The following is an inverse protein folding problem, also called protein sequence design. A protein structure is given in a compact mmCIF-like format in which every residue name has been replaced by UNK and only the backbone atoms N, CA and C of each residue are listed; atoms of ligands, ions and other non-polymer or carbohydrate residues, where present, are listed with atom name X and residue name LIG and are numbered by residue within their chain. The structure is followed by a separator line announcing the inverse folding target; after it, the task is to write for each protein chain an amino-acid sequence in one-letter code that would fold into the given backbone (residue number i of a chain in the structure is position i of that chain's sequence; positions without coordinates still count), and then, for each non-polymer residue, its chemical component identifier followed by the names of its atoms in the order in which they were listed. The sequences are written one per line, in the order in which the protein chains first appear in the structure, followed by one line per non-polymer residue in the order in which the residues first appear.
data_IF_125324829482
#
_entry.id   IF_125324829482
#
_cell.length_a   1.000
_cell.length_b   1.000
_cell.length_c   1.000
_cell.angle_alpha   90.00
_cell.angle_beta   90.00
_cell.angle_gamma   90.00
#
_symmetry.space_group_name_H-M   'P 1'
#
loop_
_entity.id
_entity.type
_entity.pdbx_description
1 polymer ?
#
# COMPACT_ATOMS: atom_id res chain seq x y z
N UNK A 1 19.32 8.44 -12.39
CA UNK A 1 19.22 9.51 -11.30
C UNK A 1 17.66 9.17 -10.75
N UNK A 2 17.02 9.43 -9.47
CA UNK A 2 15.73 9.79 -9.34
C UNK A 2 16.23 10.41 -8.12
N UNK A 3 15.21 11.39 -7.71
CA UNK A 3 14.36 12.75 -7.49
C UNK A 3 13.02 12.35 -6.96
N UNK A 4 13.03 13.55 -5.78
CA UNK A 4 11.75 13.77 -4.89
C UNK A 4 11.44 14.93 -4.66
N UNK A 5 9.94 15.48 -4.67
CA UNK A 5 9.64 17.00 -4.73
C UNK A 5 8.77 16.76 -4.01
N UNK A 6 8.01 17.95 -3.75
CA UNK A 6 6.50 17.76 -3.15
C UNK A 6 6.56 17.66 -1.93
N UNK A 7 5.44 17.85 -1.27
CA UNK A 7 5.24 18.64 0.64
C UNK A 7 6.04 17.30 1.21
N UNK A 8 6.10 15.79 0.88
CA UNK A 8 6.36 14.90 1.81
C UNK A 8 7.52 14.34 1.01
N UNK A 9 8.47 14.81 0.28
CA UNK A 9 9.36 14.68 -0.25
C UNK A 9 10.54 14.64 0.11
N UNK A 10 10.79 14.82 2.02
CA UNK A 10 11.78 15.00 2.88
C UNK A 10 12.04 13.30 3.42
N UNK A 11 13.39 13.18 3.93
CA UNK A 11 13.98 12.17 4.31
C UNK A 11 13.27 10.65 3.74
N UNK A 12 13.15 10.13 2.20
CA UNK A 12 12.96 9.58 2.05
C UNK A 12 14.71 8.80 1.92
N UNK A 13 14.13 7.59 2.34
CA UNK A 13 15.51 6.29 2.09
C UNK A 13 15.66 6.48 0.72
N UNK A 14 17.03 6.02 0.99
CA UNK A 14 17.86 6.05 -0.42
C UNK A 14 17.84 4.50 -0.95
N UNK A 15 17.41 3.46 -0.26
CA UNK A 15 16.99 2.10 -0.57
C UNK A 15 15.57 2.50 -0.40
N UNK A 16 14.80 3.21 -1.16
CA UNK A 16 13.49 3.05 -1.14
C UNK A 16 12.67 2.26 -2.48
N UNK A 17 11.27 2.18 -2.80
CA UNK A 17 10.93 1.08 -3.54
C UNK A 17 11.24 1.24 -5.15
N UNK A 18 11.47 2.61 -5.81
CA UNK A 18 11.81 3.49 -6.98
C UNK A 18 13.19 2.45 -7.23
N UNK A 19 13.96 2.51 -6.09
CA UNK A 19 15.81 2.22 -6.04
C UNK A 19 15.83 0.74 -6.63
N UNK A 20 14.71 -0.15 -5.41
CA UNK A 20 14.65 -1.52 -5.25
C UNK A 20 13.68 -2.20 -6.67
N UNK A 21 12.97 -1.32 -7.67
CA UNK A 21 12.71 -1.36 -8.48
C UNK A 21 13.36 -1.95 -9.72
N UNK A 22 14.41 -0.43 -9.87
CA UNK A 22 15.47 -0.33 -10.83
C UNK A 22 16.78 -1.34 -10.25
N UNK A 23 17.09 -1.65 -9.78
CA UNK A 23 17.59 -3.05 -8.96
C UNK A 23 17.76 -3.94 -9.78
N UNK A 24 16.33 -4.30 -9.48
CA UNK A 24 15.70 -5.75 -10.04
C UNK A 24 15.68 -6.08 -11.16
N UNK A 25 15.59 -4.64 -12.01
CA UNK A 25 15.09 -4.73 -13.92
C UNK A 25 16.69 -5.00 -13.98
N UNK A 26 17.55 -3.87 -13.39
CA UNK A 26 18.90 -4.05 -13.95
C UNK A 26 19.51 -5.32 -13.69
N UNK A 27 19.57 -5.67 -12.63
CA UNK A 27 20.17 -7.61 -12.09
C UNK A 27 19.49 -8.28 -12.96
N UNK A 28 18.10 -8.15 -14.03
CA UNK A 28 17.57 -8.86 -14.58
C UNK A 28 17.79 -8.70 -15.87
N UNK A 29 18.48 -7.80 -16.07
CA UNK A 29 19.51 -7.05 -17.65
C UNK A 29 18.21 -6.49 -18.36
N UNK A 30 16.89 -6.27 -17.75
CA UNK A 30 15.92 -5.85 -18.88
C UNK A 30 15.46 -4.25 -19.13
N UNK A 31 16.80 -3.45 -18.85
CA UNK A 31 16.84 -2.11 -18.59
C UNK A 31 17.73 -2.06 -20.39
N UNK A 32 18.54 -3.21 -20.58
CA UNK A 32 19.72 -2.99 -21.70
C UNK A 32 20.28 -1.53 -21.09
N UNK A 33 20.93 -1.54 -20.62
CA UNK A 33 22.07 -0.52 -20.35
C UNK A 33 20.93 1.06 -20.75
N UNK A 34 19.78 1.33 -20.62
CA UNK A 34 19.54 2.37 -20.45
C UNK A 34 19.06 3.28 -19.17
N UNK A 35 19.83 4.74 -19.65
CA UNK A 35 19.82 5.17 -18.08
C UNK A 35 18.58 6.10 -18.35
N UNK A 36 18.21 6.30 -16.84
CA UNK A 36 16.93 7.31 -16.78
C UNK A 36 16.75 7.84 -15.52
N UNK A 37 16.07 9.33 -16.06
CA UNK A 37 15.93 10.19 -15.04
C UNK A 37 14.39 10.18 -14.32
N UNK A 38 13.98 10.09 -12.95
CA UNK A 38 13.36 9.87 -12.60
C UNK A 38 12.90 10.73 -11.53
N UNK A 39 11.56 11.53 -11.81
CA UNK A 39 11.06 12.95 -10.87
C UNK A 39 9.64 12.27 -10.22
N UNK A 40 9.45 12.31 -9.02
CA UNK A 40 8.43 11.76 -8.34
C UNK A 40 7.58 12.65 -7.44
N UNK A 41 7.23 13.57 -7.30
CA UNK A 41 6.15 14.37 -7.30
C UNK A 41 5.72 13.46 -5.38
N UNK A 42 5.91 13.71 -4.15
CA UNK A 42 5.22 13.27 -3.30
C UNK A 42 4.17 14.00 -2.42
N UNK A 43 3.09 13.53 -3.02
CA UNK A 43 1.80 14.17 -2.46
C UNK A 43 0.98 13.50 -1.35
N UNK A 44 1.56 12.30 -1.51
CA UNK A 44 1.04 10.80 -0.12
C UNK A 44 2.44 11.07 0.53
N UNK A 45 2.02 11.05 2.12
CA UNK A 45 2.59 11.08 3.01
C UNK A 45 3.37 9.84 3.33
N UNK A 46 4.53 9.38 3.90
CA UNK A 46 5.94 8.44 4.44
C UNK A 46 5.21 7.62 5.60
N UNK A 47 5.47 6.16 5.27
CA UNK A 47 4.92 5.85 6.89
C UNK A 47 3.41 5.72 7.29
N UNK A 48 2.79 6.22 6.71
CA UNK A 48 1.11 6.67 6.56
C UNK A 48 0.10 5.29 6.13
N UNK A 49 0.48 4.33 5.77
CA UNK A 49 -0.67 3.34 5.55
C UNK A 49 -1.17 3.20 4.31
N UNK A 50 -0.90 4.06 3.54
CA UNK A 50 -1.52 4.55 2.27
C UNK A 50 -0.95 3.84 0.91
N UNK A 51 0.29 2.94 1.39
CA UNK A 51 0.30 2.10 -0.23
C UNK A 51 1.35 3.27 -1.09
N UNK A 52 1.77 4.34 -0.68
CA UNK A 52 2.30 5.49 -1.81
C UNK A 52 3.60 4.90 -2.06
N UNK A 53 4.27 4.11 -1.28
CA UNK A 53 5.53 3.75 -2.20
C UNK A 53 5.53 2.77 -3.41
N UNK A 54 4.34 1.80 -2.73
CA UNK A 54 4.23 0.51 -3.44
C UNK A 54 3.70 1.11 -4.69
N UNK A 55 2.51 2.45 -4.68
CA UNK A 55 2.04 2.63 -6.08
C UNK A 55 3.06 3.27 -6.64
N UNK A 56 4.02 4.22 -6.42
CA UNK A 56 5.06 4.82 -7.24
C UNK A 56 6.06 3.16 -8.03
N UNK A 57 6.19 2.31 -7.33
CA UNK A 57 7.04 1.40 -7.93
C UNK A 57 6.36 0.88 -9.17
N UNK A 58 5.05 0.53 -9.00
CA UNK A 58 4.15 0.03 -9.64
C UNK A 58 3.77 0.90 -10.96
N UNK A 59 3.77 2.21 -10.66
CA UNK A 59 3.28 2.85 -11.89
C UNK A 59 4.32 3.26 -12.38
N UNK A 60 5.75 3.60 -12.28
CA UNK A 60 6.93 3.21 -13.19
C UNK A 60 7.13 1.82 -13.96
N UNK A 61 6.34 0.56 -12.96
CA UNK A 61 6.77 -0.57 -13.87
C UNK A 61 5.95 -0.47 -15.07
N UNK A 62 4.37 -0.44 -14.71
CA UNK A 62 3.09 -0.03 -15.38
C UNK A 62 4.33 0.95 -17.10
N UNK A 63 4.09 2.38 -16.48
CA UNK A 63 4.90 2.80 -17.41
C UNK A 63 6.15 2.16 -18.40
N UNK A 64 7.15 1.30 -18.14
CA UNK A 64 8.41 1.28 -18.59
C UNK A 64 7.62 -0.05 -19.40
N UNK A 65 6.51 -0.93 -19.02
CA UNK A 65 5.96 -2.31 -19.47
C UNK A 65 4.63 -0.81 -21.37
N UNK A 66 4.58 -0.44 -20.40
CA UNK A 66 3.58 0.54 -21.37
C UNK A 66 4.37 0.66 -22.66
N UNK A 67 5.27 1.60 -22.47
CA UNK A 67 6.34 2.15 -23.44
C UNK A 67 7.04 1.16 -23.73
N UNK A 68 7.39 -0.39 -23.66
CA UNK A 68 7.64 -1.31 -24.26
C UNK A 68 9.24 -0.92 -24.03
N UNK A 69 9.58 -0.54 -22.91
CA UNK A 69 10.93 -0.11 -22.85
C UNK A 69 11.11 -1.54 -21.68
N UNK A 70 10.49 -2.24 -21.04
CA UNK A 70 10.51 -3.43 -20.52
C UNK A 70 9.55 -4.78 -20.88
N UNK A 71 9.88 -5.83 -21.52
CA UNK A 71 9.43 -6.78 -21.96
C UNK A 71 9.04 -7.93 -21.04
N UNK A 72 7.95 -7.67 -20.18
CA UNK A 72 7.85 -9.20 -19.39
C UNK A 72 6.53 -9.57 -19.24
N UNK A 73 6.08 -10.91 -18.62
CA UNK A 73 4.92 -11.65 -18.89
C UNK A 73 4.13 -11.32 -17.28
N UNK A 74 3.13 -11.63 -16.99
CA UNK A 74 2.35 -11.17 -15.95
C UNK A 74 2.78 -12.56 -14.84
N UNK A 75 3.72 -13.24 -14.81
CA UNK A 75 4.34 -13.92 -14.28
C UNK A 75 5.15 -13.13 -13.61
N UNK A 76 6.19 -12.76 -14.14
CA UNK A 76 7.45 -12.15 -13.89
C UNK A 76 6.78 -10.72 -13.25
N UNK A 77 5.92 -9.87 -13.59
CA UNK A 77 5.61 -8.93 -12.64
C UNK A 77 5.18 -8.87 -11.73
N UNK A 78 4.53 -10.22 -11.43
CA UNK A 78 3.66 -10.52 -9.90
C UNK A 78 5.45 -10.91 -8.97
N UNK A 79 6.21 -11.76 -9.48
CA UNK A 79 7.73 -12.03 -9.26
C UNK A 79 8.61 -10.73 -8.97
N UNK A 80 8.25 -9.68 -9.95
CA UNK A 80 9.01 -8.58 -9.59
C UNK A 80 8.33 -7.69 -8.36
N UNK A 81 7.27 -7.31 -8.81
CA UNK A 81 5.98 -6.97 -7.27
C UNK A 81 6.54 -7.56 -6.12
N UNK A 82 6.44 -8.52 -6.15
CA UNK A 82 6.73 -9.45 -4.34
C UNK A 82 8.01 -9.10 -4.14
N UNK A 83 9.20 -8.82 -5.16
CA UNK A 83 10.23 -8.58 -4.40
C UNK A 83 10.98 -7.01 -3.88
N UNK A 84 10.09 -6.38 -4.65
CA UNK A 84 9.85 -4.78 -3.87
C UNK A 84 9.04 -4.28 -2.81
N UNK A 85 7.79 -5.48 -2.79
CA UNK A 85 6.66 -5.35 -1.61
C UNK A 85 5.79 -5.71 -1.94
N UNK A 86 5.00 -6.61 -0.65
CA UNK A 86 3.61 -7.16 -1.06
C UNK A 86 2.94 -6.74 -2.03
N UNK A 87 2.60 -5.07 -1.21
CA UNK A 87 1.52 -3.86 -1.97
C UNK A 87 2.00 -3.51 -3.39
N UNK A 88 3.05 -3.78 -4.08
CA UNK A 88 3.22 -3.68 -5.34
C UNK A 88 2.25 -3.54 -6.48
N UNK A 89 2.05 -5.09 -6.49
CA UNK A 89 1.01 -5.74 -7.31
C UNK A 89 -0.63 -5.36 -7.11
N UNK A 90 -0.89 -4.43 -6.23
CA UNK A 90 -2.11 -4.34 -6.10
C UNK A 90 -2.17 -2.91 -7.28
N UNK A 91 -1.21 -2.07 -7.17
CA UNK A 91 -0.81 -1.05 -8.17
C UNK A 91 -0.75 -1.22 -9.76
N UNK A 92 -0.37 -2.74 -10.00
CA UNK A 92 -0.75 -3.28 -11.16
C UNK A 92 -1.93 -3.21 -12.29
N UNK A 93 -2.64 -2.56 -11.81
CA UNK A 93 -3.80 -2.37 -12.33
C UNK A 93 -5.10 -1.29 -11.31
N UNK A 94 -6.14 -0.43 -11.96
CA UNK A 94 -6.74 0.96 -11.45
C UNK A 94 -8.33 -0.22 -11.06
N UNK A 95 -8.39 -1.35 -10.80
CA UNK A 95 -9.78 -1.68 -10.21
C UNK A 95 -9.41 -2.48 -9.10
N UNK A 96 -10.62 -2.12 -7.46
CA UNK A 96 -10.97 -2.74 -7.21
C UNK A 96 -10.01 -4.52 -7.01
N UNK A 97 -9.30 -4.83 -5.98
CA UNK A 97 -8.68 -5.62 -5.68
C UNK A 97 -8.74 -6.53 -4.31
N UNK A 98 -8.53 -7.81 -4.32
CA UNK A 98 -7.82 -8.55 -2.93
C UNK A 98 -6.99 -9.44 -3.00
N UNK A 99 -5.64 -9.29 -2.62
CA UNK A 99 -4.46 -9.42 -2.16
C UNK A 99 -4.60 -10.88 -1.77
N UNK A 100 -4.77 -12.14 -1.75
CA UNK A 100 -4.65 -13.09 -1.16
C UNK A 100 -3.14 -13.28 -0.33
N UNK A 101 -3.35 -14.41 0.48
CA UNK A 101 -1.84 -14.52 1.22
C UNK A 101 -1.02 -15.65 0.33
N UNK A 102 -1.62 -16.00 -0.53
CA UNK A 102 -0.29 -16.14 -1.52
C UNK A 102 -0.28 -15.55 -2.93
N UNK A 103 0.14 -14.27 -2.29
CA UNK A 103 0.35 -13.27 -3.20
C UNK A 103 -0.40 -13.00 -5.16
N UNK A 104 -1.81 -13.52 -4.83
CA UNK A 104 -2.61 -14.12 -5.99
C UNK A 104 -3.47 -12.68 -5.74
N UNK A 105 -3.50 -11.66 -6.77
CA UNK A 105 -4.85 -10.77 -6.86
C UNK A 105 -6.18 -11.20 -7.66
N UNK A 106 -7.28 -10.99 -7.07
CA UNK A 106 -8.48 -11.10 -7.50
C UNK A 106 -9.21 -9.50 -7.76
N UNK A 107 -9.17 -9.45 -8.83
CA UNK A 107 -10.29 -7.86 -9.39
C UNK A 107 -11.25 -8.35 -9.62
N UNK A 108 -11.95 -7.35 -9.68
CA UNK A 108 -13.21 -6.83 -9.43
C UNK A 108 -13.84 -5.51 -10.08
N UNK A 109 -14.86 -5.65 -10.89
CA UNK A 109 -15.15 -4.33 -11.64
C UNK A 109 -16.59 -4.04 -11.03
N UNK A 110 -17.31 -2.97 -10.79
CA UNK A 110 -18.23 -2.12 -10.71
C UNK A 110 -18.36 -2.06 -8.97
N UNK A 111 -17.64 -2.03 -8.09
CA UNK A 111 -17.44 -2.44 -6.63
C UNK A 111 -17.78 -0.94 -6.44
N UNK A 112 -18.20 -1.21 -5.28
CA UNK A 112 -18.81 0.35 -4.48
C UNK A 112 -17.50 1.44 -4.56
N UNK A 113 -18.20 2.98 -4.34
CA UNK A 113 -17.48 3.88 -3.74
C UNK A 113 -17.84 4.56 -2.73
N UNK A 114 -17.22 4.77 -1.80
CA UNK A 114 -16.90 5.52 -0.71
C UNK A 114 -16.82 6.50 -0.41
N UNK A 115 -17.33 7.81 0.52
CA UNK A 115 -16.34 8.79 0.62
C UNK A 115 -15.79 8.51 1.70
N UNK A 116 -14.18 8.85 2.29
CA UNK A 116 -13.64 8.78 3.41
C UNK A 116 -12.83 9.59 3.95
N UNK A 117 -13.04 9.95 4.69
CA UNK A 117 -11.89 11.33 5.60
C UNK A 117 -10.78 10.69 5.98
N UNK A 118 -9.40 10.81 5.92
CA UNK A 118 -8.07 10.55 6.01
C UNK A 118 -7.51 11.30 6.95
N UNK A 119 -7.17 10.78 7.95
CA UNK A 119 -6.85 11.64 9.20
C UNK A 119 -5.35 11.36 9.45
N UNK A 120 -4.51 11.90 9.19
CA UNK A 120 -2.94 11.69 9.67
C UNK A 120 -2.80 12.65 10.94
N UNK A 121 -1.79 11.73 11.68
CA UNK A 121 -1.10 12.29 13.05
C UNK A 121 -0.20 12.82 12.21
N UNK A 122 0.48 13.73 12.83
CA UNK A 122 1.98 14.52 12.56
C UNK A 122 2.66 13.69 12.18
N UNK A 123 3.06 12.09 12.82
CA UNK A 123 3.90 11.55 13.10
C UNK A 123 3.53 10.27 11.69
N UNK A 124 4.77 8.99 11.62
CA UNK A 124 4.36 8.30 10.87
C UNK A 124 4.63 6.88 11.82
N UNK A 125 4.03 5.75 11.33
CA UNK A 125 4.21 4.31 11.75
C UNK A 125 5.28 3.71 11.25
N UNK A 126 6.30 2.78 11.76
CA UNK A 126 7.28 2.11 11.02
C UNK A 126 6.15 0.58 10.72
N UNK A 127 6.51 0.14 9.32
CA UNK A 127 5.63 -0.94 8.76
C UNK A 127 6.47 -2.04 9.40
N UNK A 128 7.55 -1.97 9.61
CA UNK A 128 8.85 -3.15 10.18
C UNK A 128 8.52 -2.88 11.59
N UNK A 129 8.32 -2.30 12.10
CA UNK A 129 8.36 -2.70 13.75
C UNK A 129 6.96 -2.77 14.27
N UNK A 130 5.71 -2.25 13.52
CA UNK A 130 4.57 -3.02 13.55
C UNK A 130 4.67 -4.53 13.37
N UNK A 131 5.25 -5.06 12.10
CA UNK A 131 4.68 -6.26 11.96
C UNK A 131 5.51 -7.23 12.47
N UNK A 132 7.18 -6.73 13.26
CA UNK A 132 8.15 -7.42 14.01
C UNK A 132 7.65 -7.84 15.44
N UNK A 133 6.34 -6.91 15.18
CA UNK A 133 5.90 -6.88 17.35
C UNK A 133 4.18 -7.93 16.78
N UNK A 134 4.26 -8.20 16.20
CA UNK A 134 3.02 -9.56 16.05
C UNK A 134 3.12 -10.68 16.83
N UNK A 135 2.67 -10.72 17.74
CA UNK A 135 2.71 -12.17 18.46
C UNK A 135 1.62 -13.62 17.73
N UNK A 136 0.68 -13.72 17.26
CA UNK A 136 -0.02 -14.13 15.92
C UNK A 136 -0.17 -13.88 14.75
N UNK A 137 -0.09 -14.67 13.63
CA UNK A 137 -0.52 -14.24 12.48
C UNK A 137 -1.67 -14.99 11.98
N UNK A 138 -2.61 -14.69 12.13
CA UNK A 138 -4.27 -15.70 12.01
C UNK A 138 -4.09 -16.30 10.53
N UNK A 139 -4.70 -17.38 10.21
CA UNK A 139 -4.95 -17.94 8.85
C UNK A 139 -5.83 -16.63 8.25
N UNK A 140 -5.51 -16.76 7.13
CA UNK A 140 -5.63 -15.82 6.16
C UNK A 140 -7.68 -15.97 5.74
N UNK A 141 -8.25 -15.30 6.40
CA UNK A 141 -10.13 -14.81 6.05
C UNK A 141 -10.09 -14.66 4.23
N UNK A 142 -9.19 -14.73 3.65
CA UNK A 142 -10.23 -13.95 1.95
C UNK A 142 -9.44 -15.52 1.39
N UNK A 143 -9.53 -16.78 1.69
CA UNK A 143 -8.87 -17.92 0.50
C UNK A 143 -10.11 -17.34 -0.77
N UNK A 144 -11.26 -17.44 -0.52
CA UNK A 144 -12.02 -17.15 -1.79
C UNK A 144 -12.40 -15.73 -1.74
N UNK A 145 -11.99 -15.17 -2.51
CA UNK A 145 -12.79 -13.14 -2.42
C UNK A 145 -13.73 -13.50 -3.24
N UNK A 146 -14.56 -12.62 -2.87
CA UNK A 146 -16.30 -12.72 -3.81
C UNK A 146 -16.51 -10.57 -3.29
N UNK A 147 -16.68 -10.02 -5.09
CA UNK A 147 -17.16 -9.03 -4.68
C UNK A 147 -18.03 -8.35 -3.72
N UNK A 148 -18.96 -9.37 -3.09
CA UNK A 148 -19.86 -9.04 -1.83
C UNK A 148 -19.03 -8.34 -0.96
N UNK A 149 -17.64 -8.73 -0.63
CA UNK A 149 -16.31 -8.49 -0.27
C UNK A 149 -16.24 -7.06 -0.09
N UNK A 150 -16.79 -5.87 -1.01
CA UNK A 150 -16.68 -4.43 -1.25
C UNK A 150 -18.11 -3.95 -0.62
N UNK A 151 -19.30 -4.84 0.07
CA UNK A 151 -20.45 -4.18 0.64
C UNK A 151 -19.94 -3.60 1.69
N UNK A 152 -20.78 -2.54 2.64
CA UNK A 152 -20.79 -2.19 3.32
C UNK A 152 -20.72 -2.88 4.53
N UNK A 153 -21.74 -3.49 4.76
CA UNK A 153 -21.73 -4.85 5.75
C UNK A 153 -21.02 -5.71 5.73
N UNK A 154 -20.34 -5.92 4.85
CA UNK A 154 -19.24 -6.93 5.16
C UNK A 154 -18.34 -6.41 5.66
N UNK A 155 -17.64 -4.91 5.04
CA UNK A 155 -16.67 -4.08 5.41
C UNK A 155 -16.79 -3.81 6.90
N UNK A 156 -17.83 -3.50 7.50
CA UNK A 156 -17.88 -3.09 8.55
C UNK A 156 -17.69 -4.40 9.95
N UNK A 157 -17.74 -5.46 9.43
CA UNK A 157 -17.25 -6.75 10.22
C UNK A 157 -16.17 -6.98 10.50
N UNK A 158 -15.02 -6.31 9.43
CA UNK A 158 -13.63 -6.31 9.27
C UNK A 158 -13.20 -5.95 10.18
N UNK A 159 -11.83 -6.07 10.18
CA UNK A 159 -10.98 -5.35 11.82
C UNK A 159 -9.52 -5.22 10.51
N UNK A 160 -8.86 -4.40 11.27
CA UNK A 160 -7.05 -4.00 11.21
C UNK A 160 -6.23 -4.87 12.08
N UNK A 161 -6.16 -6.35 11.78
CA UNK A 161 -5.09 -6.75 13.10
C UNK A 161 -3.58 -6.07 13.04
N UNK A 162 -3.52 -5.14 12.61
CA UNK A 162 -2.08 -4.01 13.28
C UNK A 162 -2.58 -3.35 13.98
N UNK A 163 -4.29 -2.97 14.32
CA UNK A 163 -4.54 -1.73 14.95
C UNK A 163 -4.32 -2.10 16.47
N UNK A 164 -4.02 -2.98 17.44
CA UNK A 164 -3.67 -3.34 18.73
C UNK A 164 -2.24 -3.00 18.81
N UNK A 165 -1.30 -3.63 17.55
CA UNK A 165 0.05 -3.31 17.79
C UNK A 165 0.65 -1.81 17.81
N UNK A 166 -0.38 -1.10 16.79
CA UNK A 166 -0.27 0.27 16.36
C UNK A 166 -0.30 0.98 17.71
N UNK A 167 -2.05 0.28 18.03
CA UNK A 167 -1.99 1.69 19.28
C UNK A 167 -1.31 1.36 20.62
N UNK A 168 -0.93 0.62 20.73
CA UNK A 168 -0.12 -0.58 22.13
C UNK A 168 1.28 1.13 22.05
N UNK A 169 1.58 0.92 20.63
CA UNK A 169 2.94 1.48 20.17
C UNK A 169 3.08 3.26 20.47
N UNK A 170 1.87 3.74 19.33
CA UNK A 170 1.58 5.04 19.45
C UNK A 170 0.05 5.23 20.02
N UNK A 171 -0.20 5.43 21.18
CA UNK A 171 -1.08 5.32 21.79
C UNK A 171 -2.15 6.93 21.61
N UNK A 172 -1.59 7.77 20.98
CA UNK A 172 -2.36 8.51 19.94
C UNK A 172 -3.22 8.69 18.89
N UNK A 173 -2.73 7.32 18.78
CA UNK A 173 -3.84 6.66 17.62
C UNK A 173 -5.11 6.14 18.00
N UNK A 174 -5.00 5.78 18.93
CA UNK A 174 -6.16 5.15 19.79
C UNK A 174 -7.30 6.25 19.74
N UNK A 175 -6.12 7.28 20.54
CA UNK A 175 -7.04 8.97 20.79
C UNK A 175 -7.80 9.46 19.82
N UNK A 176 -7.30 9.53 18.66
CA UNK A 176 -7.73 9.78 17.36
C UNK A 176 -9.13 8.84 16.72
N UNK A 177 -8.62 7.92 17.06
CA UNK A 177 -9.92 7.45 16.42
C UNK A 177 -10.83 6.44 17.14
N UNK A 178 -11.11 6.75 18.66
CA UNK A 178 -12.26 6.91 19.19
C UNK A 178 -12.90 8.44 19.51
N UNK A 179 -11.61 9.58 19.16
CA UNK A 179 -12.83 10.83 18.89
C UNK A 179 -12.98 10.84 17.89
N UNK A 180 -12.84 10.26 16.05
CA UNK A 180 -13.72 9.81 14.71
C UNK A 180 -14.90 8.77 15.13
N UNK A 181 -14.51 7.96 16.15
CA UNK A 181 -15.59 7.01 16.68
C UNK A 181 -16.90 7.62 17.23
N UNK A 182 -16.78 9.06 17.62
CA UNK A 182 -17.86 9.75 18.63
C UNK A 182 -18.32 11.07 17.40
N UNK A 183 -18.02 10.69 16.36
CA UNK A 183 -18.16 12.33 15.05
C UNK A 183 -19.84 11.73 14.66
N UNK A 184 -20.85 12.48 14.18
CA UNK A 184 -22.04 12.42 13.80
C UNK A 184 -21.96 11.09 12.32
N UNK A 185 -22.39 10.23 13.07
CA UNK A 185 -23.07 8.60 11.86
C UNK A 185 -21.26 8.16 11.04
N UNK A 186 -20.37 8.10 11.51
CA UNK A 186 -18.91 7.29 10.95
C UNK A 186 -19.76 5.69 10.50
N UNK A 187 -19.40 5.44 9.27
CA UNK A 187 -19.71 4.34 8.78
C UNK A 187 -19.36 3.15 9.85
N UNK A 188 -17.74 3.54 9.84
CA UNK A 188 -16.42 2.79 10.46
C UNK A 188 -15.38 3.65 10.59
N UNK A 189 -14.69 3.51 11.63
CA UNK A 189 -12.75 4.42 11.86
C UNK A 189 -12.75 2.95 11.61
N UNK A 190 -11.62 3.28 11.22
CA UNK A 190 -10.44 1.95 11.07
C UNK A 190 -8.69 2.55 10.52
N UNK A 191 -7.34 2.35 11.00
CA UNK A 191 -6.45 2.24 10.52
C UNK A 191 -5.90 2.01 9.54
N UNK A 192 -5.58 2.60 8.42
CA UNK A 192 -5.43 2.05 6.99
C UNK A 192 -3.75 1.11 7.15
N UNK A 193 -3.73 -0.06 6.78
CA UNK A 193 -2.31 -0.63 6.97
C UNK A 193 -1.46 -0.92 8.23
N UNK A 194 -0.18 -0.36 8.10
CA UNK A 194 0.45 -0.65 9.43
C UNK A 194 0.34 1.24 9.97
N UNK A 195 -0.71 1.72 9.86
CA UNK A 195 -0.86 3.41 10.29
C UNK A 195 0.27 3.90 9.56
N UNK A 196 0.46 5.62 9.88
CA UNK A 196 -0.37 6.51 10.72
C UNK A 196 -2.06 6.74 10.64
N UNK A 197 -2.04 6.72 9.29
CA UNK A 197 -3.67 7.03 8.95
C UNK A 197 -4.83 6.29 9.30
N UNK A 198 -5.77 7.17 9.97
CA UNK A 198 -7.43 6.57 9.92
C UNK A 198 -8.47 6.73 9.40
N UNK A 199 -8.69 6.38 8.90
CA UNK A 199 -10.18 6.29 8.15
C UNK A 199 -11.30 6.32 9.04
N UNK A 200 -12.20 7.33 8.23
CA UNK A 200 -13.47 7.48 9.22
C UNK A 200 -14.66 7.52 7.86
#
# INVERSE_FOLDING_TARGET
QISFYGNFSKNIDSNNTIVKLFKILDDKKLLKDRKFQIRIKKNIPQKAGLGGGSMNASSVLNFLIKKRIVKISQKQIQNISSLIGSDVILGANHSSAILKSNNVIKKFSNCPKFYTLLVRPNFGCSTKEIYSKLKKITKSKFTNPKKTMFNTEFLLRQENALESVAFSRYPKLKKIKSFLENLKNPLFVRMTGSGSVIIA
#
